data_IF_890135345606
#
_entry.id   IF_890135345606
#
_cell.length_a   1.000
_cell.length_b   1.000
_cell.length_c   1.000
_cell.angle_alpha   90.00
_cell.angle_beta   90.00
_cell.angle_gamma   90.00
#
_symmetry.space_group_name_H-M   'P 1'
#
loop_
_entity.id
_entity.type
_entity.pdbx_description
1 polymer ?
#
# COMPACT_ATOMS: atom_id res chain seq x y z
N UNK A 1 -12.66 -13.99 20.51
CA UNK A 1 -13.15 -12.72 19.60
C UNK A 1 -13.24 -10.97 19.42
N UNK A 2 -12.26 -11.07 18.67
CA UNK A 2 -13.06 -9.42 18.94
C UNK A 2 -11.83 -9.27 17.15
N UNK A 3 -12.71 -9.35 15.66
CA UNK A 3 -11.95 -8.05 14.46
C UNK A 3 -12.50 -6.91 14.79
N UNK A 4 -11.50 -6.12 14.21
CA UNK A 4 -12.66 -5.18 13.24
C UNK A 4 -12.38 -5.36 11.65
N UNK A 5 -13.76 -5.29 11.94
CA UNK A 5 -14.34 -5.31 10.11
C UNK A 5 -14.06 -3.30 9.56
N UNK A 6 -12.80 -3.39 8.49
CA UNK A 6 -12.96 -2.15 7.86
C UNK A 6 -13.62 -2.33 6.69
N UNK A 7 -14.91 -1.54 7.01
CA UNK A 7 -15.71 -1.09 6.08
C UNK A 7 -15.04 -0.80 4.57
N UNK A 8 -16.50 -1.61 3.81
CA UNK A 8 -15.72 -1.45 2.73
C UNK A 8 -16.57 -0.07 2.49
N UNK A 9 -15.87 0.94 0.99
CA UNK A 9 -16.85 2.10 0.67
C UNK A 9 -16.79 1.66 -0.82
N UNK A 10 -17.96 1.69 -1.12
CA UNK A 10 -18.77 1.73 -2.87
C UNK A 10 -18.12 2.94 -3.84
N UNK A 11 -17.76 2.15 -4.74
CA UNK A 11 -18.36 2.65 -6.27
C UNK A 11 -17.47 3.95 -6.99
N UNK A 12 -16.32 3.43 -7.61
CA UNK A 12 -16.82 3.79 -9.26
C UNK A 12 -15.39 3.24 -9.85
N UNK A 13 -14.21 2.89 -9.57
CA UNK A 13 -13.54 1.74 -10.86
C UNK A 13 -13.66 0.69 -9.76
N UNK A 14 -13.24 -0.59 -10.74
CA UNK A 14 -12.66 -1.70 -10.15
C UNK A 14 -12.02 -1.63 -9.30
N UNK A 15 -12.11 -2.25 -8.10
CA UNK A 15 -11.13 -1.96 -7.29
C UNK A 15 -9.61 -2.56 -7.40
N UNK A 16 -8.64 -2.12 -6.91
CA UNK A 16 -7.12 -2.19 -7.53
C UNK A 16 -7.17 -3.61 -7.22
N UNK A 17 -6.56 -4.76 -7.53
CA UNK A 17 -6.69 -5.80 -7.26
C UNK A 17 -6.23 -6.18 -6.16
N UNK A 18 -5.44 -5.27 -5.36
CA UNK A 18 -4.78 -5.59 -4.18
C UNK A 18 -4.49 -4.49 -3.44
N UNK A 19 -4.49 -3.78 -2.09
CA UNK A 19 -4.20 -2.66 -1.41
C UNK A 19 -2.59 -3.09 -1.12
N UNK A 20 -1.72 -2.02 -1.55
CA UNK A 20 -0.49 -1.61 -1.53
C UNK A 20 -0.29 -1.54 0.03
N UNK A 21 -0.89 -1.10 0.83
CA UNK A 21 -0.72 -0.64 2.33
C UNK A 21 -0.52 -2.19 3.02
N UNK A 22 -1.35 -2.66 2.75
CA UNK A 22 -1.63 -3.58 3.50
C UNK A 22 -0.74 -4.91 2.82
N UNK A 23 -0.18 -5.44 1.49
CA UNK A 23 1.12 -5.99 0.82
C UNK A 23 2.08 -5.60 1.42
N UNK A 24 2.31 -4.37 1.64
CA UNK A 24 3.30 -3.94 2.44
C UNK A 24 3.43 -4.42 3.65
N UNK A 25 2.92 -3.91 4.81
CA UNK A 25 2.77 -4.57 6.39
C UNK A 25 3.28 -6.07 6.32
N UNK A 26 2.55 -6.53 5.33
CA UNK A 26 2.69 -8.12 5.50
C UNK A 26 3.75 -8.41 4.40
N UNK A 27 4.49 -7.67 3.87
CA UNK A 27 5.46 -9.05 3.52
C UNK A 27 6.71 -7.95 2.86
N UNK A 28 6.32 -6.62 3.11
CA UNK A 28 7.43 -5.53 3.14
C UNK A 28 7.76 -4.83 1.94
N UNK A 29 8.41 -4.55 1.16
CA UNK A 29 8.97 -3.58 0.11
C UNK A 29 9.47 -4.72 -1.30
N UNK A 30 9.90 -5.44 -0.69
CA UNK A 30 10.19 -6.75 -1.61
C UNK A 30 8.91 -7.68 -2.12
N UNK A 31 7.95 -7.52 -1.35
CA UNK A 31 6.99 -8.62 -1.38
C UNK A 31 5.79 -7.67 -2.14
N UNK A 32 5.68 -6.57 -1.99
CA UNK A 32 4.61 -5.19 -3.15
C UNK A 32 5.29 -5.25 -4.13
N UNK A 33 6.56 -4.85 -4.27
CA UNK A 33 7.24 -5.15 -5.57
C UNK A 33 6.86 -6.22 -6.37
N UNK A 34 6.65 -7.70 -5.82
CA UNK A 34 6.61 -8.40 -6.73
C UNK A 34 5.44 -8.53 -6.97
N UNK A 35 4.02 -7.95 -6.16
CA UNK A 35 2.61 -8.26 -6.01
C UNK A 35 2.73 -7.54 -7.18
N UNK A 36 3.07 -6.10 -7.36
CA UNK A 36 3.05 -5.38 -8.74
C UNK A 36 3.29 -5.38 -9.59
N UNK A 37 4.33 -6.41 -9.83
CA UNK A 37 4.97 -6.73 -10.90
C UNK A 37 4.20 -7.79 -11.50
N UNK A 38 3.00 -8.46 -10.98
CA UNK A 38 2.43 -9.06 -11.47
C UNK A 38 0.85 -8.59 -12.01
N UNK A 39 0.84 -7.21 -12.10
CA UNK A 39 -0.26 -6.28 -13.19
C UNK A 39 0.15 -5.58 -14.35
N UNK A 40 -0.69 -5.75 -14.48
CA UNK A 40 -0.79 -5.23 -15.73
C UNK A 40 -0.71 -3.33 -15.80
N UNK A 41 -0.21 -2.21 -16.75
CA UNK A 41 0.00 -0.91 -16.62
C UNK A 41 -1.54 -0.52 -15.92
N UNK A 42 -2.46 -1.02 -16.45
CA UNK A 42 -3.88 -0.31 -16.75
C UNK A 42 -3.97 -0.62 -15.08
N UNK A 43 -4.28 -1.88 -14.17
CA UNK A 43 -3.91 -2.08 -12.92
C UNK A 43 -3.16 -1.11 -12.12
N UNK A 44 -2.02 -0.99 -12.51
CA UNK A 44 -0.96 -0.12 -11.12
C UNK A 44 -1.67 0.75 -11.57
N UNK A 45 -2.00 1.90 -12.56
CA UNK A 45 -2.91 3.05 -12.34
C UNK A 45 -3.97 3.04 -11.79
N UNK A 46 -4.74 1.97 -11.56
CA UNK A 46 -6.06 1.77 -11.37
C UNK A 46 -5.58 2.33 -9.58
N UNK A 47 -4.69 1.27 -9.01
CA UNK A 47 -4.33 1.27 -7.68
C UNK A 47 -3.51 2.80 -6.99
N UNK A 48 -3.15 3.60 -8.17
CA UNK A 48 -2.34 4.62 -7.87
C UNK A 48 -3.63 6.10 -8.07
N UNK A 49 -4.93 5.94 -8.30
CA UNK A 49 -5.67 6.40 -8.86
C UNK A 49 -6.75 6.55 -7.85
N UNK A 50 -7.02 5.04 -6.84
CA UNK A 50 -7.69 4.72 -5.82
C UNK A 50 -6.95 5.12 -4.55
N UNK A 51 -6.38 4.99 -4.68
CA UNK A 51 -5.24 5.21 -3.15
C UNK A 51 -4.84 6.90 -3.19
N UNK A 52 -5.15 7.47 -4.20
CA UNK A 52 -4.47 9.08 -4.53
C UNK A 52 -3.30 9.26 -4.19
N UNK A 53 -2.10 8.48 -4.83
CA UNK A 53 -0.97 8.40 -4.61
C UNK A 53 -0.04 9.12 -5.32
N UNK A 54 -0.71 10.00 -6.46
CA UNK A 54 -0.14 10.95 -7.89
C UNK A 54 -1.21 12.09 -7.73
N UNK A 55 -1.12 13.14 -6.82
CA UNK A 55 -1.65 14.35 -6.91
C UNK A 55 -1.49 14.93 -8.02
N UNK A 56 -0.53 14.71 -9.13
CA UNK A 56 0.03 15.52 -10.03
C UNK A 56 -0.65 14.88 -11.30
N UNK A 57 -1.49 13.60 -11.44
CA UNK A 57 -1.64 12.27 -12.24
C UNK A 57 -0.82 12.17 -13.58
N UNK A 58 0.59 12.43 -12.69
CA UNK A 58 1.77 11.72 -13.48
C UNK A 58 1.62 10.20 -14.10
N UNK A 59 1.77 9.17 -13.37
CA UNK A 59 1.47 7.81 -13.01
C UNK A 59 -0.12 7.09 -14.87
N UNK A 60 -0.59 8.15 -14.57
CA UNK A 60 -1.41 8.16 -16.49
C UNK A 60 -0.24 8.57 -17.31
N UNK A 61 0.58 9.41 -16.92
CA UNK A 61 1.12 9.88 -18.44
C UNK A 61 2.42 8.87 -18.82
N UNK A 62 2.55 7.89 -17.45
CA UNK A 62 3.80 6.98 -17.76
C UNK A 62 3.35 5.53 -18.58
N UNK A 63 4.31 5.72 -19.14
CA UNK A 63 4.15 4.24 -20.44
C UNK A 63 4.97 3.37 -19.41
N UNK A 64 5.87 3.03 -18.70
CA UNK A 64 6.75 1.76 -18.19
C UNK A 64 6.17 1.65 -16.75
N UNK A 65 5.32 0.01 -17.18
CA UNK A 65 4.81 -0.14 -15.56
C UNK A 65 6.18 -0.06 -14.30
N UNK A 66 7.50 -0.59 -14.62
CA UNK A 66 8.20 -0.05 -13.59
C UNK A 66 8.41 1.54 -12.64
N UNK A 67 8.33 2.10 -13.40
CA UNK A 67 8.15 3.40 -13.05
C UNK A 67 6.46 3.62 -12.08
N UNK A 68 5.57 2.69 -12.47
CA UNK A 68 4.83 2.92 -11.90
C UNK A 68 5.38 2.36 -10.26
N UNK A 69 5.28 1.46 -10.74
CA UNK A 69 6.02 0.77 -9.23
C UNK A 69 6.77 1.31 -8.01
N UNK A 70 7.62 1.78 -8.93
CA UNK A 70 8.49 2.38 -8.25
C UNK A 70 7.91 3.22 -7.42
N UNK A 71 6.49 4.42 -8.18
CA UNK A 71 5.71 5.53 -6.73
C UNK A 71 4.95 5.06 -6.33
N UNK A 72 4.46 3.60 -6.64
CA UNK A 72 3.57 2.81 -5.51
C UNK A 72 3.96 2.58 -4.49
N UNK A 73 5.43 1.95 -4.75
CA UNK A 73 6.29 1.54 -3.45
C UNK A 73 7.08 2.91 -2.53
N UNK A 74 7.17 3.61 -2.93
CA UNK A 74 8.10 4.88 -2.49
C UNK A 74 6.86 5.85 -1.54
N UNK A 75 5.68 5.54 -2.32
CA UNK A 75 4.39 6.77 -1.32
C UNK A 75 4.09 5.72 -0.70
N UNK A 76 3.99 4.69 -0.54
CA UNK A 76 3.93 3.32 0.77
C UNK A 76 4.58 3.57 1.75
N UNK A 77 5.90 3.72 1.44
CA UNK A 77 7.03 3.81 2.46
C UNK A 77 6.91 4.78 2.74
N UNK A 78 6.49 6.06 2.67
CA UNK A 78 6.60 7.06 3.19
C UNK A 78 5.46 7.02 3.91
N UNK A 79 4.67 7.25 3.69
CA UNK A 79 3.45 6.96 4.46
C UNK A 79 3.79 5.78 5.73
N UNK A 80 3.81 4.74 5.03
CA UNK A 80 4.06 3.99 6.55
C UNK A 80 5.28 4.21 7.46
N UNK A 81 6.31 4.95 6.67
CA UNK A 81 7.67 5.29 8.24
C UNK A 81 6.65 6.57 9.04
N UNK A 82 6.08 6.95 8.53
CA UNK A 82 5.62 8.14 9.21
C UNK A 82 4.45 7.45 10.12
N UNK A 83 3.37 6.99 9.46
CA UNK A 83 2.81 5.97 10.34
C UNK A 83 3.21 4.93 11.46
N UNK A 84 4.37 4.45 10.96
CA UNK A 84 4.81 3.93 11.97
C UNK A 84 5.69 4.13 12.99
N UNK A 85 6.56 5.81 12.67
CA UNK A 85 6.61 6.68 14.12
C UNK A 85 5.75 6.57 14.72
N UNK A 86 4.34 6.70 14.38
CA UNK A 86 3.09 6.88 15.28
C UNK A 86 2.10 5.57 16.26
N UNK A 87 3.76 4.53 15.78
CA UNK A 87 2.89 3.31 16.46
C UNK A 87 4.26 2.83 17.09
N UNK A 88 5.14 3.51 17.23
CA UNK A 88 6.14 3.20 17.77
C UNK A 88 6.12 3.69 19.42
N UNK A 89 5.02 3.82 20.50
CA UNK A 89 4.74 4.63 21.55
C UNK A 89 4.22 3.69 22.38
N UNK A 90 3.58 2.56 21.66
CA UNK A 90 3.14 1.62 22.74
C UNK A 90 3.08 0.35 22.78
N UNK A 91 4.03 -0.34 22.86
CA UNK A 91 3.91 -1.39 23.51
C UNK A 91 4.56 -3.06 23.26
N UNK A 92 6.18 -3.25 22.73
CA UNK A 92 6.29 -4.56 23.27
C UNK A 92 6.90 -4.93 24.50
N UNK A 93 6.24 -5.46 25.47
CA UNK A 93 6.68 -5.76 26.74
C UNK A 93 6.02 -6.71 27.31
N UNK A 94 6.29 -8.24 26.89
CA UNK A 94 5.57 -8.82 27.70
C UNK A 94 7.31 -9.88 28.08
N UNK A 95 7.95 -9.23 29.06
CA UNK A 95 8.81 -10.59 30.05
C UNK A 95 8.69 -9.77 31.26
N UNK A 96 7.52 -10.88 32.04
CA UNK A 96 7.44 -11.60 33.17
C UNK A 96 7.69 -13.17 32.94
N UNK A 97 8.79 -13.25 33.53
CA UNK A 97 8.99 -14.78 34.10
C UNK A 97 9.75 -14.40 35.09
N UNK A 98 9.95 -14.98 36.55
CA UNK A 98 11.00 -14.89 37.66
C UNK A 98 10.87 -14.56 38.61
#
# INVERSE_FOLDING_TARGET
>A
MRSPTRAARSGRRSPGPLDPFAVYADTGESGLRQALATLDLEQLRDVVAEHGMDHDRLAMKWKSPGRVIGRIVERVEAVSSKGFAFRSGAEDSPEGSG
#
